data_IF_861237805022
#
_entry.id   IF_861237805022
#
_cell.length_a   1.000
_cell.length_b   1.000
_cell.length_c   1.000
_cell.angle_alpha   90.00
_cell.angle_beta   90.00
_cell.angle_gamma   90.00
#
_symmetry.space_group_name_H-M   'P 1'
#
loop_
_entity.id
_entity.type
_entity.pdbx_description
1 polymer ?
#
# COMPACT_ATOMS: atom_id res chain seq x y z
N UNK A 1 14.59 -0.18 -0.13
CA UNK A 1 14.05 -0.83 -1.43
C UNK A 1 12.35 -1.65 -1.03
N UNK A 2 12.62 -2.02 0.14
CA UNK A 2 11.53 -2.85 0.39
C UNK A 2 10.42 -1.77 0.95
N UNK A 3 10.53 -0.81 1.57
CA UNK A 3 9.42 0.42 1.51
C UNK A 3 8.40 0.72 0.41
N UNK A 4 8.62 0.33 -0.86
CA UNK A 4 8.22 1.00 -2.10
C UNK A 4 7.57 -0.04 -2.87
N UNK A 5 7.15 -1.48 -2.17
CA UNK A 5 6.60 -2.21 -2.34
C UNK A 5 5.75 -3.20 -1.89
N UNK A 6 4.18 -2.98 -1.95
CA UNK A 6 3.20 -3.56 -1.61
C UNK A 6 3.00 -5.13 -2.33
N UNK A 7 3.18 -6.17 -1.41
CA UNK A 7 2.52 -7.57 -2.09
C UNK A 7 1.32 -8.45 -1.77
N UNK A 8 0.79 -9.16 -2.92
CA UNK A 8 -0.44 -10.08 -2.67
C UNK A 8 -1.45 -9.16 -2.45
N UNK A 9 -2.63 -9.88 -3.43
CA UNK A 9 -3.60 -9.58 -3.80
C UNK A 9 -4.73 -8.63 -2.92
N UNK A 10 -4.69 -8.58 -1.58
CA UNK A 10 -5.27 -8.34 -0.89
C UNK A 10 -4.78 -6.71 -0.19
N UNK A 11 -3.36 -6.74 -0.23
CA UNK A 11 -3.00 -5.60 0.25
C UNK A 11 -2.91 -4.90 -1.06
N UNK A 12 -2.33 -5.20 -2.07
CA UNK A 12 -3.06 -4.16 -3.41
C UNK A 12 -4.37 -4.12 -3.55
N UNK A 13 -4.77 -4.50 -3.33
CA UNK A 13 -6.41 -4.37 -3.83
C UNK A 13 -6.53 -2.85 -2.90
N UNK A 14 -6.69 -2.95 -1.56
CA UNK A 14 -6.84 -2.19 -0.67
C UNK A 14 -6.36 -0.50 -0.68
N UNK A 15 -4.33 -0.79 -1.02
CA UNK A 15 -3.49 0.13 -1.29
C UNK A 15 -4.38 0.97 -2.63
N UNK A 16 -5.08 0.11 -3.57
CA UNK A 16 -5.67 0.83 -4.60
C UNK A 16 -7.51 1.52 -3.97
N UNK A 17 -8.21 0.78 -3.17
CA UNK A 17 -8.91 1.45 -2.70
C UNK A 17 -8.96 2.39 -1.91
N UNK A 18 -8.38 2.91 -1.16
CA UNK A 18 -7.82 4.03 -0.13
C UNK A 18 -7.06 5.05 -1.11
N UNK A 19 -6.83 4.65 -1.76
CA UNK A 19 -6.32 5.94 -2.73
C UNK A 19 -4.64 5.67 -2.61
N UNK A 20 -3.60 4.96 -2.25
CA UNK A 20 -2.08 4.88 -2.22
C UNK A 20 -1.68 5.55 -3.46
N UNK A 21 -0.28 6.03 -3.09
CA UNK A 21 0.58 7.11 -4.32
C UNK A 21 0.88 5.45 -5.26
N UNK A 22 0.27 4.69 -6.02
CA UNK A 22 0.87 3.84 -6.68
C UNK A 22 1.00 4.05 -8.08
N UNK A 23 2.45 4.28 -7.99
CA UNK A 23 3.28 4.00 -9.30
C UNK A 23 2.58 3.25 -10.62
N UNK A 24 2.80 1.95 -10.78
CA UNK A 24 2.58 1.13 -11.16
C UNK A 24 1.83 -0.59 -10.40
N UNK A 25 0.93 -1.26 -10.84
CA UNK A 25 0.60 -2.68 -10.63
C UNK A 25 1.33 -3.71 -11.65
N UNK A 26 2.31 -4.77 -10.90
CA UNK A 26 2.76 -5.69 -11.59
C UNK A 26 2.16 -6.79 -11.38
N UNK A 27 1.62 -7.87 -12.12
CA UNK A 27 0.74 -9.19 -12.12
C UNK A 27 1.67 -9.71 -13.35
N UNK A 28 1.66 -11.38 -12.46
CA UNK A 28 2.45 -12.44 -12.76
C UNK A 28 1.70 -13.29 -14.21
N UNK A 29 2.69 -13.07 -15.21
CA UNK A 29 2.63 -13.88 -16.41
C UNK A 29 1.49 -15.23 -16.30
N UNK A 30 0.29 -15.63 -16.61
CA UNK A 30 -0.28 -16.86 -16.24
C UNK A 30 -0.83 -17.04 -15.70
N UNK A 31 -0.94 -15.69 -14.39
CA UNK A 31 -2.57 -15.56 -13.42
C UNK A 31 -3.64 -15.82 -14.14
N UNK A 32 -4.67 -16.09 -13.25
CA UNK A 32 -6.31 -17.10 -13.75
C UNK A 32 -6.65 -15.10 -13.42
N UNK A 33 -7.39 -14.46 -14.55
CA UNK A 33 -8.01 -13.21 -14.32
C UNK A 33 -8.88 -12.73 -13.44
N UNK A 34 -9.90 -14.34 -13.21
CA UNK A 34 -10.99 -14.01 -11.81
C UNK A 34 -10.20 -13.70 -10.72
N UNK A 35 -8.91 -14.21 -10.55
CA UNK A 35 -7.83 -14.18 -9.28
C UNK A 35 -7.79 -12.78 -9.35
N UNK A 36 -7.84 -11.95 -10.09
CA UNK A 36 -7.58 -10.28 -9.73
C UNK A 36 -8.70 -9.22 -10.43
N UNK A 37 -9.39 -9.67 -11.23
CA UNK A 37 -10.34 -8.98 -11.97
C UNK A 37 -11.17 -7.59 -11.13
N UNK A 38 -11.25 -7.72 -9.80
CA UNK A 38 -11.24 -6.55 -8.81
C UNK A 38 -10.20 -5.63 -8.87
N UNK A 39 -8.76 -5.80 -8.57
CA UNK A 39 -7.34 -5.08 -8.67
C UNK A 39 -7.48 -4.20 -9.97
N UNK A 40 -7.87 -5.54 -11.29
CA UNK A 40 -8.00 -5.23 -12.97
C UNK A 40 -8.62 -3.69 -12.81
N UNK A 41 -10.12 -4.02 -11.86
CA UNK A 41 -11.00 -3.05 -12.58
C UNK A 41 -10.99 -1.54 -12.22
N UNK A 42 -10.38 -2.00 -10.37
CA UNK A 42 -10.12 -0.41 -9.38
C UNK A 42 -9.22 -0.01 -9.96
N UNK A 43 -8.19 -0.58 -10.97
CA UNK A 43 -6.68 -0.35 -11.27
C UNK A 43 -7.14 0.78 -12.77
N UNK A 44 -7.93 0.35 -13.11
CA UNK A 44 -8.35 0.99 -14.54
C UNK A 44 -9.16 2.11 -14.49
N UNK A 45 -10.01 2.02 -13.29
CA UNK A 45 -10.87 3.27 -12.71
C UNK A 45 -10.12 4.58 -12.69
N UNK A 46 -9.10 4.17 -11.34
CA UNK A 46 -8.07 4.91 -10.91
C UNK A 46 -6.58 5.31 -12.26
N UNK A 47 -7.06 4.90 -13.34
CA UNK A 47 -5.47 5.12 -14.10
C UNK A 47 -4.72 4.65 -13.94
N UNK A 48 -4.51 3.87 -12.99
CA UNK A 48 -3.24 2.66 -12.55
C UNK A 48 -2.69 2.00 -13.98
N UNK A 49 -1.25 2.12 -13.98
CA UNK A 49 -0.69 1.31 -15.01
C UNK A 49 -0.34 -0.09 -14.50
N UNK A 50 -0.56 -1.12 -15.49
CA UNK A 50 -0.54 -2.42 -14.91
C UNK A 50 0.00 -3.15 -15.99
N UNK A 51 1.19 -3.86 -15.20
CA UNK A 51 2.33 -4.67 -16.45
C UNK A 51 2.53 -6.13 -15.83
N UNK A 52 2.54 -6.88 -17.07
CA UNK A 52 2.75 -8.36 -16.91
C UNK A 52 3.96 -8.68 -16.90
N UNK A 53 4.53 -9.23 -15.77
CA UNK A 53 5.87 -9.63 -15.75
C UNK A 53 6.10 -11.14 -15.24
N UNK A 54 7.41 -11.88 -15.67
CA UNK A 54 7.65 -13.16 -15.24
C UNK A 54 7.69 -13.22 -13.38
N UNK A 55 7.46 -14.39 -13.05
CA UNK A 55 7.37 -14.82 -11.57
C UNK A 55 8.56 -14.39 -10.90
N UNK A 56 10.03 -14.63 -11.60
CA UNK A 56 10.81 -14.16 -11.05
C UNK A 56 11.12 -12.56 -11.01
N UNK A 57 10.89 -11.86 -11.38
CA UNK A 57 10.70 -9.98 -10.92
C UNK A 57 9.96 -10.12 -10.00
N UNK A 58 8.97 -10.75 -9.29
CA UNK A 58 7.76 -10.50 -8.07
C UNK A 58 9.27 -11.02 -7.08
N UNK A 59 9.57 -12.08 -7.11
CA UNK A 59 9.90 -13.11 -6.29
C UNK A 59 11.26 -11.88 -5.74
N UNK A 60 11.75 -10.89 -6.62
CA UNK A 60 13.11 -10.59 -6.40
C UNK A 60 12.24 -9.32 -5.75
N UNK A 61 10.95 -8.90 -5.77
CA UNK A 61 11.03 -7.60 -5.09
C UNK A 61 10.69 -7.38 -3.77
N UNK A 62 10.25 -8.83 -3.47
CA UNK A 62 9.77 -9.09 -1.75
C UNK A 62 10.26 -10.51 -1.49
N UNK A 63 10.46 -10.69 -0.22
CA UNK A 63 10.65 -11.93 0.44
C UNK A 63 9.07 -12.60 0.78
N UNK A 64 8.31 -11.74 0.82
CA UNK A 64 7.12 -12.09 1.59
C UNK A 64 6.20 -12.44 0.16
N UNK A 65 5.00 -13.75 0.20
CA UNK A 65 4.08 -14.05 -0.58
C UNK A 65 3.61 -13.59 -1.52
N UNK A 66 3.76 -13.19 -2.59
CA UNK A 66 3.37 -11.76 -3.52
C UNK A 66 1.60 -12.65 -4.39
N UNK A 67 1.51 -14.00 -4.13
CA UNK A 67 0.39 -14.43 -4.26
C UNK A 67 0.00 -13.81 -6.17
N UNK A 68 1.31 -13.39 -7.06
CA UNK A 68 1.17 -13.40 -8.57
C UNK A 68 0.59 -11.60 -8.51
N UNK A 69 0.85 -10.76 -7.71
CA UNK A 69 0.94 -9.47 -7.94
C UNK A 69 1.59 -8.62 -6.73
N UNK A 70 1.66 -7.42 -7.74
CA UNK A 70 2.54 -6.34 -6.22
C UNK A 70 2.10 -5.09 -6.91
N UNK A 71 2.17 -4.39 -5.94
CA UNK A 71 2.09 -2.64 -6.06
C UNK A 71 3.53 -1.72 -6.04
N UNK A 72 3.95 -1.23 -7.07
CA UNK A 72 5.17 0.19 -6.62
C UNK A 72 4.52 1.37 -6.23
N UNK A 73 4.66 1.71 -4.96
CA UNK A 73 4.29 2.77 -4.57
C UNK A 73 5.85 4.22 -4.24
N UNK A 74 4.85 5.33 -4.45
CA UNK A 74 5.55 6.34 -4.48
C UNK A 74 6.36 6.00 -2.54
N UNK A 75 8.08 6.85 -2.22
CA UNK A 75 8.36 6.57 -0.74
C UNK A 75 6.94 7.67 -0.04
N UNK A 76 7.07 7.26 1.38
CA UNK A 76 6.03 7.49 2.17
C UNK A 76 6.43 8.66 2.87
N UNK A 77 5.91 9.91 2.17
CA UNK A 77 6.03 10.88 2.92
C UNK A 77 5.42 11.29 4.49
N UNK A 78 6.49 10.98 5.50
CA UNK A 78 5.85 11.20 6.70
C UNK A 78 5.88 12.22 7.00
N UNK A 79 4.96 12.60 8.25
CA UNK A 79 4.42 14.22 8.48
C UNK A 79 5.15 14.41 9.21
N UNK A 80 5.26 15.70 9.37
CA UNK A 80 6.30 16.03 10.77
C UNK A 80 5.39 16.69 11.80
N UNK A 81 5.99 16.31 12.67
CA UNK A 81 5.15 16.27 13.72
C UNK A 81 5.37 17.67 14.14
N UNK A 82 6.28 18.83 14.02
CA UNK A 82 5.83 19.72 14.07
C UNK A 82 5.01 21.19 13.79
N UNK A 83 4.48 20.35 12.24
CA UNK A 83 3.64 20.86 11.19
C UNK A 83 2.37 20.52 11.98
N UNK A 84 2.21 18.67 12.29
CA UNK A 84 1.31 18.69 12.57
C UNK A 84 0.47 19.69 13.74
N UNK A 85 1.45 20.06 15.02
CA UNK A 85 0.88 20.72 15.81
C UNK A 85 0.49 21.81 15.76
N UNK A 86 1.02 22.40 15.30
CA UNK A 86 0.58 23.70 14.65
C UNK A 86 -0.66 23.66 14.07
N UNK A 87 -0.72 22.66 12.95
CA UNK A 87 -2.15 22.74 12.21
C UNK A 87 -3.33 22.27 13.57
N UNK A 88 -2.71 21.51 14.26
CA UNK A 88 -4.09 21.19 15.46
C UNK A 88 -4.59 22.87 16.36
N UNK A 89 -2.96 23.22 16.96
CA UNK A 89 -3.54 24.20 17.03
C UNK A 89 -4.10 25.79 16.81
N UNK A 90 -4.38 25.57 14.95
CA UNK A 90 -5.03 26.72 14.58
C UNK A 90 -7.04 25.87 13.93
N UNK A 91 -7.22 24.75 14.62
CA UNK A 91 -8.22 24.06 14.01
C UNK A 91 -9.35 24.52 15.38
N UNK A 92 -10.58 24.76 15.34
CA UNK A 92 -11.54 25.36 16.23
C UNK A 92 -11.85 23.76 16.59
N UNK A 93 -12.00 23.37 18.41
CA UNK A 93 -12.18 22.42 18.15
C UNK A 93 -11.07 21.10 18.90
N UNK A 94 -11.88 20.26 20.20
CA UNK A 94 -10.42 19.27 20.79
C UNK A 94 -10.40 18.12 20.13
N UNK A 95 -8.67 18.04 19.43
CA UNK A 95 -8.22 17.19 18.67
C UNK A 95 -8.26 15.85 19.65
N UNK A 96 -8.38 14.58 19.57
CA UNK A 96 -7.57 13.66 19.66
C UNK A 96 -6.33 12.69 19.52
N UNK A 97 -5.84 12.51 20.25
CA UNK A 97 -4.08 12.02 20.31
C UNK A 97 -3.59 10.55 20.84
N UNK A 98 -3.71 9.30 19.89
CA UNK A 98 -3.47 7.96 20.37
C UNK A 98 -1.69 8.40 19.90
N UNK A 99 -1.04 7.58 21.70
CA UNK A 99 0.43 7.67 21.49
C UNK A 99 0.41 6.46 21.86
N UNK A 100 1.47 5.93 21.02
CA UNK A 100 1.95 4.19 21.23
C UNK A 100 2.90 4.04 21.37
N UNK A 101 3.58 3.93 22.61
CA UNK A 101 4.91 3.59 22.91
C UNK A 101 4.92 1.97 23.57
N UNK A 102 6.12 1.46 22.68
CA UNK A 102 6.67 0.04 23.07
C UNK A 102 6.03 -0.98 22.11
N UNK A 103 5.73 -0.64 20.93
CA UNK A 103 5.07 -1.14 19.55
C UNK A 103 6.10 -1.91 19.15
N UNK A 104 5.76 -3.49 19.27
CA UNK A 104 6.95 -4.23 18.47
C UNK A 104 6.20 -5.47 17.46
N UNK A 105 4.99 -5.32 17.44
CA UNK A 105 4.29 -6.25 16.71
C UNK A 105 3.83 -6.02 15.58
N UNK A 106 3.96 -6.04 14.48
CA UNK A 106 3.03 -5.17 13.30
C UNK A 106 1.71 -6.07 13.32
N UNK A 107 1.31 -7.25 13.86
CA UNK A 107 0.05 -7.21 13.59
C UNK A 107 -1.04 -7.02 15.03
N UNK A 108 0.02 -5.92 16.09
CA UNK A 108 -0.67 -5.29 17.22
C UNK A 108 -1.37 -3.90 16.44
N UNK A 109 0.02 -3.50 15.42
CA UNK A 109 -0.48 -1.86 14.17
C UNK A 109 -1.59 -2.13 14.00
N UNK A 110 -1.79 -2.92 13.45
CA UNK A 110 -2.59 -3.81 12.52
C UNK A 110 -4.10 -3.65 13.20
N UNK A 111 -4.60 -3.59 14.20
CA UNK A 111 -5.76 -4.07 15.20
C UNK A 111 -6.22 -3.07 15.71
N UNK A 112 -5.52 -1.80 16.11
CA UNK A 112 -5.68 -0.44 16.73
C UNK A 112 -6.25 0.11 15.80
#
# INVERSE_FOLDING_TARGET
>A
MEDTVIVGRHAVREAIITGHPINKILIQEGIKKQQINEILKNAKDQKIIVQTVPKSKLDFLANAPHQGVAALIAPYEYADFDQFLKQQKEKEGLSTVLILDGLEDPHNLGSI
#
